data_IF_990924715201
#
_entry.id   IF_990924715201
#
_cell.length_a   1.000
_cell.length_b   1.000
_cell.length_c   1.000
_cell.angle_alpha   90.00
_cell.angle_beta   90.00
_cell.angle_gamma   90.00
#
_symmetry.space_group_name_H-M   'P 1'
#
loop_
_entity.id
_entity.type
_entity.pdbx_description
1 polymer ?
#
# COMPACT_ATOMS: atom_id res chain seq x y z
N UNK A 1 -6.80 -5.80 22.17
CA UNK A 1 -4.97 -6.36 20.39
C UNK A 1 -6.75 -6.41 19.33
N UNK A 2 -6.15 -5.51 18.18
CA UNK A 2 -7.47 -5.34 17.04
C UNK A 2 -7.20 -7.12 16.51
N UNK A 3 -8.12 -7.45 15.70
CA UNK A 3 -8.33 -8.15 15.48
C UNK A 3 -7.59 -8.69 13.44
N UNK A 4 -7.27 -7.97 13.54
CA UNK A 4 -6.67 -7.40 11.73
C UNK A 4 -5.39 -7.47 11.86
N UNK A 5 -4.78 -8.22 10.73
CA UNK A 5 -3.84 -8.16 10.28
C UNK A 5 -3.39 -7.48 9.17
N UNK A 6 -2.48 -6.89 9.03
CA UNK A 6 -2.10 -5.86 7.50
C UNK A 6 -1.27 -7.01 6.64
N UNK A 7 -1.55 -6.96 5.58
CA UNK A 7 -0.69 -7.72 4.23
C UNK A 7 -0.46 -6.49 3.09
N UNK A 8 0.96 -6.00 2.83
CA UNK A 8 1.26 -5.29 2.10
C UNK A 8 1.67 -6.30 0.60
N UNK A 9 0.99 -5.91 -0.19
CA UNK A 9 1.66 -6.99 -1.23
C UNK A 9 2.71 -5.99 -2.21
N UNK A 10 3.87 -6.57 -2.18
CA UNK A 10 5.14 -5.92 -3.03
C UNK A 10 6.04 -6.42 -3.58
N UNK A 11 5.43 -7.85 -4.03
CA UNK A 11 6.61 -8.70 -4.60
C UNK A 11 6.84 -8.53 -6.36
N UNK A 12 6.48 -7.64 -6.53
CA UNK A 12 6.27 -7.36 -8.45
C UNK A 12 7.87 -6.96 -8.67
N UNK A 13 8.10 -7.12 -9.90
CA UNK A 13 8.88 -6.73 -10.85
C UNK A 13 9.49 -5.95 -10.87
N UNK A 14 8.18 -4.52 -10.90
CA UNK A 14 8.70 -3.32 -11.48
C UNK A 14 9.16 -3.55 -12.97
N UNK A 15 8.71 -4.15 -13.86
CA UNK A 15 9.77 -4.36 -15.19
C UNK A 15 9.51 -2.76 -16.31
N UNK A 16 8.32 -2.30 -15.95
CA UNK A 16 7.99 -1.12 -17.06
C UNK A 16 9.10 -0.02 -16.25
N UNK A 17 9.36 -0.25 -15.06
CA UNK A 17 10.33 1.65 -14.45
C UNK A 17 11.96 0.63 -14.46
N UNK A 18 12.17 -0.19 -14.77
CA UNK A 18 13.67 -0.74 -14.90
C UNK A 18 14.55 -1.07 -13.83
N UNK A 19 13.95 -0.59 -12.89
CA UNK A 19 14.52 -0.53 -11.41
C UNK A 19 13.45 -1.01 -10.51
N UNK A 20 13.77 -1.69 -9.17
CA UNK A 20 12.65 -1.98 -8.14
C UNK A 20 12.01 -0.19 -7.52
N UNK A 21 10.25 -0.32 -7.84
CA UNK A 21 9.76 0.92 -8.02
C UNK A 21 9.46 0.99 -5.78
N UNK A 22 9.68 -0.11 -5.36
CA UNK A 22 9.56 -0.28 -4.02
C UNK A 22 10.45 0.68 -3.07
N UNK A 23 11.97 1.03 -3.53
CA UNK A 23 13.09 1.27 -3.27
C UNK A 23 13.05 2.55 -3.99
N UNK A 24 12.35 3.30 -4.95
CA UNK A 24 12.42 4.29 -5.32
C UNK A 24 11.84 5.50 -4.40
N UNK A 25 12.96 6.53 -4.31
CA UNK A 25 13.02 7.86 -3.06
C UNK A 25 11.71 8.78 -3.77
N UNK A 26 10.59 8.63 -2.83
CA UNK A 26 9.75 10.12 -2.66
C UNK A 26 9.25 10.68 -1.71
N UNK A 27 8.86 11.66 -1.62
CA UNK A 27 8.74 12.72 -0.60
C UNK A 27 9.80 12.10 0.88
N UNK A 28 10.98 11.61 0.60
CA UNK A 28 12.14 11.50 1.19
C UNK A 28 12.73 9.74 2.08
N UNK A 29 11.56 9.49 1.70
CA UNK A 29 11.56 7.90 1.67
C UNK A 29 11.29 6.66 0.67
N UNK A 30 12.13 5.61 0.98
CA UNK A 30 11.20 4.54 -0.48
C UNK A 30 9.90 4.66 -0.32
N UNK A 31 9.00 4.39 -1.77
CA UNK A 31 7.92 3.73 -2.20
C UNK A 31 7.46 3.52 -1.19
N UNK A 32 7.60 2.60 -0.95
CA UNK A 32 7.21 0.98 -0.06
C UNK A 32 7.28 1.79 1.58
N UNK A 33 8.38 2.06 1.97
CA UNK A 33 8.14 2.80 3.20
C UNK A 33 7.15 3.61 4.00
N UNK A 34 6.22 4.42 2.94
CA UNK A 34 5.00 5.21 2.50
C UNK A 34 3.80 4.20 3.60
N UNK A 35 3.80 2.84 2.18
CA UNK A 35 2.80 1.97 2.82
C UNK A 35 2.70 1.76 4.21
N UNK A 36 4.41 1.46 4.28
CA UNK A 36 4.11 0.07 5.23
C UNK A 36 4.37 1.15 6.95
N UNK A 37 4.84 2.45 6.83
CA UNK A 37 4.66 3.82 7.64
C UNK A 37 3.20 3.52 7.98
N UNK A 38 2.08 3.99 6.90
CA UNK A 38 0.75 3.94 7.21
C UNK A 38 0.18 2.22 7.83
N UNK A 39 0.37 1.07 7.13
CA UNK A 39 -0.44 0.20 7.63
C UNK A 39 0.29 -0.15 9.30
N UNK A 40 1.61 0.23 9.73
CA UNK A 40 2.17 0.09 11.13
C UNK A 40 1.75 1.18 12.03
N UNK A 41 0.68 2.43 11.22
CA UNK A 41 0.78 3.41 12.11
C UNK A 41 -1.20 3.11 12.92
N UNK A 42 -1.96 2.48 11.54
CA UNK A 42 -3.26 1.82 11.63
C UNK A 42 -2.81 0.64 12.79
N UNK A 43 -4.90 0.56 13.22
CA UNK A 43 -5.07 -0.31 14.33
C UNK A 43 -5.11 -1.73 13.81
N UNK A 44 -4.13 -2.04 13.43
CA UNK A 44 -3.51 -3.33 12.92
C UNK A 44 -3.26 -4.22 14.14
N UNK A 45 -2.94 -5.24 14.59
CA UNK A 45 -2.00 -6.27 15.15
C UNK A 45 -0.78 -6.44 14.51
N UNK A 46 -0.45 -6.47 13.43
CA UNK A 46 0.53 -6.61 12.79
C UNK A 46 0.70 -6.25 11.73
N UNK A 47 1.81 -6.48 11.02
CA UNK A 47 1.96 -5.98 9.33
C UNK A 47 2.98 -6.89 8.80
N UNK A 48 2.34 -7.45 7.68
CA UNK A 48 3.23 -8.59 6.82
C UNK A 48 3.69 -7.90 5.52
N UNK A 49 5.02 -7.49 5.16
CA UNK A 49 5.18 -7.23 3.84
C UNK A 49 6.04 -8.24 3.20
N UNK A 50 5.33 -8.30 1.96
CA UNK A 50 5.18 -9.63 1.14
C UNK A 50 6.19 -9.21 0.01
N UNK A 51 7.40 -10.03 0.00
CA UNK A 51 8.26 -9.36 -1.28
C UNK A 51 8.73 -10.71 -1.83
N UNK A 52 9.36 -10.40 -3.44
CA UNK A 52 9.74 -11.61 -3.79
C UNK A 52 10.36 -11.07 -5.04
N UNK A 53 10.67 -10.43 -6.00
CA UNK A 53 12.19 -9.63 -6.45
C UNK A 53 12.77 -8.98 -5.87
N UNK A 54 13.67 -9.24 -5.65
CA UNK A 54 15.29 -8.94 -4.99
C UNK A 54 14.92 -8.52 -3.47
N UNK A 55 13.90 -9.44 -2.75
CA UNK A 55 13.43 -9.51 -1.57
C UNK A 55 14.48 -8.85 -0.26
N UNK A 56 15.50 -9.68 -0.41
CA UNK A 56 17.13 -9.11 0.73
C UNK A 56 17.13 -7.93 0.01
N UNK A 57 17.46 -7.83 -0.89
CA UNK A 57 17.61 -5.89 -1.47
C UNK A 57 16.71 -4.98 -1.00
N UNK A 58 15.56 -5.27 -1.57
CA UNK A 58 14.61 -4.49 -0.41
C UNK A 58 14.29 -3.82 0.96
N UNK A 59 14.24 -5.12 1.38
CA UNK A 59 14.33 -5.51 2.53
C UNK A 59 15.26 -4.42 3.51
N UNK A 60 16.48 -4.73 3.16
CA UNK A 60 17.99 -3.66 3.90
C UNK A 60 17.78 -2.49 3.57
N UNK A 61 17.03 -2.04 2.62
CA UNK A 61 16.42 -0.06 2.27
C UNK A 61 15.26 0.23 3.41
N UNK A 62 14.63 -0.65 3.95
CA UNK A 62 13.50 -0.16 4.78
C UNK A 62 13.41 -0.77 6.15
N UNK A 63 12.54 0.45 7.15
CA UNK A 63 12.95 0.73 8.27
C UNK A 63 11.23 0.07 8.93
N UNK A 64 12.09 -1.10 9.21
CA UNK A 64 10.61 -1.79 9.83
C UNK A 64 10.37 -1.77 11.78
N UNK A 65 9.29 -1.76 11.23
CA UNK A 65 8.18 -0.88 12.58
C UNK A 65 8.41 -1.97 14.00
N UNK A 66 8.32 -1.59 14.79
CA UNK A 66 7.22 -2.83 15.69
C UNK A 66 6.30 -3.54 15.44
N UNK A 67 6.18 -4.54 15.34
CA UNK A 67 5.15 -5.45 14.90
C UNK A 67 5.04 -5.53 13.00
N UNK A 68 6.08 -4.90 12.65
CA UNK A 68 5.91 -5.45 11.14
C UNK A 68 7.12 -6.81 10.71
N UNK A 69 6.98 -7.41 9.53
CA UNK A 69 7.81 -8.04 9.52
C UNK A 69 7.81 -8.32 7.83
N UNK A 70 8.95 -8.97 7.45
CA UNK A 70 8.73 -9.74 5.90
C UNK A 70 8.92 -10.75 5.51
N UNK A 71 8.28 -11.19 4.63
CA UNK A 71 7.88 -12.57 4.14
C UNK A 71 8.06 -12.79 2.90
N UNK A 72 9.15 -13.39 2.23
CA UNK A 72 9.64 -14.13 1.29
C UNK A 72 8.38 -14.76 0.40
N UNK A 73 8.01 -14.70 -0.50
CA UNK A 73 7.32 -15.06 -1.82
C UNK A 73 8.34 -15.76 -2.62
N UNK A 74 8.91 -16.73 -3.19
CA UNK A 74 9.50 -17.72 -4.21
C UNK A 74 8.71 -17.56 -5.66
N UNK A 75 7.38 -18.05 -5.31
CA UNK A 75 6.53 -17.99 -6.61
C UNK A 75 6.11 -16.66 -7.07
N UNK A 76 6.44 -15.90 -7.04
CA UNK A 76 6.29 -14.13 -7.53
C UNK A 76 5.68 -14.37 -8.31
N UNK A 77 6.48 -14.66 -9.64
CA UNK A 77 6.08 -14.74 -10.95
C UNK A 77 4.66 -15.49 -11.14
N UNK A 78 4.49 -15.98 -10.41
CA UNK A 78 3.13 -17.08 -11.16
C UNK A 78 2.24 -16.34 -10.36
N UNK A 79 1.78 -15.00 -10.41
CA UNK A 79 1.27 -13.74 -10.26
C UNK A 79 0.49 -13.09 -8.57
N UNK A 80 -0.03 -12.28 -8.35
CA UNK A 80 -0.44 -11.60 -7.22
C UNK A 80 -0.68 -12.50 -6.64
N UNK A 81 -1.86 -13.65 -7.02
CA UNK A 81 -2.44 -14.74 -5.95
C UNK A 81 -1.47 -15.27 -5.14
N UNK A 82 -0.41 -15.67 -5.29
CA UNK A 82 0.91 -16.36 -4.66
C UNK A 82 1.45 -15.83 -3.34
N UNK A 83 1.24 -14.61 -4.09
CA UNK A 83 2.14 -13.39 -2.83
C UNK A 83 0.95 -13.09 -1.50
N UNK A 84 -0.58 -12.97 -2.24
CA UNK A 84 -1.67 -12.71 -1.74
C UNK A 84 -1.98 -14.22 -0.42
N UNK A 85 -1.61 -15.22 -0.92
CA UNK A 85 -1.51 -16.62 -0.17
C UNK A 85 -0.68 -16.16 0.59
N UNK A 86 1.02 -16.19 0.30
CA UNK A 86 2.08 -16.08 1.43
C UNK A 86 1.83 -15.32 2.41
N UNK A 87 0.94 -13.82 2.23
CA UNK A 87 0.51 -13.15 3.11
C UNK A 87 -0.13 -13.25 4.18
N UNK A 88 -1.68 -14.50 3.86
CA UNK A 88 -2.44 -14.32 5.04
C UNK A 88 -2.08 -15.77 5.36
N UNK A 89 -1.12 -16.98 5.10
CA UNK A 89 -0.73 -18.11 5.52
C UNK A 89 0.13 -17.10 6.73
N UNK A 90 1.10 -16.33 6.39
CA UNK A 90 1.61 -15.39 7.61
C UNK A 90 0.71 -14.89 9.08
N UNK A 91 -0.12 -14.60 8.32
CA UNK A 91 -1.29 -13.55 9.45
C UNK A 91 -1.18 -14.27 10.74
N UNK A 92 -1.10 -13.93 11.76
CA UNK A 92 -0.92 -14.87 13.23
C UNK A 92 -2.78 -15.86 12.94
N UNK A 93 -2.17 -15.93 13.83
CA UNK A 93 -3.58 -17.75 13.77
C UNK A 93 -4.90 -16.76 14.84
N UNK A 94 -4.65 -16.10 15.87
CA UNK A 94 -5.69 -15.19 16.14
C UNK A 94 -6.51 -14.30 15.16
N UNK A 95 -6.20 -13.53 14.29
CA UNK A 95 -7.03 -12.51 13.29
C UNK A 95 -8.02 -13.23 13.07
N UNK A 96 -8.89 -12.16 13.11
CA UNK A 96 -10.00 -12.54 12.29
C UNK A 96 -10.52 -11.90 11.02
N UNK A 97 -9.14 -11.30 10.36
CA UNK A 97 -9.48 -10.45 9.40
C UNK A 97 -8.00 -10.44 8.64
N UNK A 98 -8.11 -10.31 7.55
CA UNK A 98 -6.51 -9.47 7.02
C UNK A 98 -7.12 -8.05 6.06
N UNK A 99 -6.40 -7.29 6.35
CA UNK A 99 -5.93 -5.89 5.29
C UNK A 99 -5.22 -5.84 4.64
N UNK A 100 -5.70 -5.82 3.10
CA UNK A 100 -4.74 -6.59 2.30
C UNK A 100 -4.03 -4.87 1.49
N UNK A 101 -3.08 -4.71 1.50
CA UNK A 101 -2.89 -3.18 0.90
C UNK A 101 -1.86 -3.56 -0.47
N UNK A 102 -1.44 -2.51 -1.13
CA UNK A 102 -0.64 -2.82 -2.30
C UNK A 102 0.89 -1.60 -2.34
N UNK A 103 1.77 -2.06 -2.30
CA UNK A 103 3.00 -0.97 -1.78
C UNK A 103 3.29 0.08 -2.74
N UNK A 104 2.74 0.06 -3.56
CA UNK A 104 2.99 0.83 -4.75
C UNK A 104 1.92 1.69 -4.72
N UNK A 105 1.11 2.41 -3.47
CA UNK A 105 0.27 3.47 -3.55
C UNK A 105 0.49 4.01 -2.09
N UNK A 106 1.72 4.63 -2.20
CA UNK A 106 2.14 6.02 -1.53
C UNK A 106 1.30 7.24 -0.75
N UNK A 107 0.69 7.24 -1.43
CA UNK A 107 -0.81 8.60 -0.68
C UNK A 107 -1.88 7.68 -0.46
N UNK A 108 -2.15 6.60 0.12
CA UNK A 108 -2.33 5.90 1.18
C UNK A 108 -2.20 6.04 3.00
N UNK A 109 -2.89 6.72 3.48
CA UNK A 109 -2.78 6.91 4.56
C UNK A 109 -3.25 5.84 6.08
N UNK A 110 -2.93 6.38 6.98
CA UNK A 110 -3.29 5.56 8.26
C UNK A 110 -4.99 5.86 8.76
N UNK A 111 -5.22 6.92 8.16
CA UNK A 111 -6.77 7.64 8.40
C UNK A 111 -7.55 6.82 7.49
N UNK A 112 -7.50 6.68 6.38
CA UNK A 112 -8.04 5.57 5.34
C UNK A 112 -8.09 3.96 5.92
N UNK A 113 -7.13 3.68 6.36
CA UNK A 113 -7.13 2.41 6.50
C UNK A 113 -7.79 1.97 7.39
N UNK A 114 -8.04 2.83 9.04
CA UNK A 114 -8.89 2.72 10.13
C UNK A 114 -10.42 3.13 9.72
N UNK A 115 -10.47 3.79 8.86
CA UNK A 115 -11.91 3.72 8.31
C UNK A 115 -12.19 2.87 7.84
N UNK A 116 -11.84 1.87 6.85
CA UNK A 116 -12.12 0.84 6.33
C UNK A 116 -12.29 -0.41 7.42
N UNK A 117 -11.45 -0.53 8.50
CA UNK A 117 -11.31 -1.11 9.31
C UNK A 117 -12.50 -1.18 10.45
N UNK A 118 -12.41 0.43 10.99
CA UNK A 118 -14.24 0.59 11.29
C UNK A 118 -15.41 0.19 10.76
N UNK A 119 -15.57 0.62 9.78
CA UNK A 119 -17.07 0.09 8.48
C UNK A 119 -17.22 -1.43 8.36
N UNK A 120 -15.27 -2.09 8.33
CA UNK A 120 -16.08 -3.86 8.59
C UNK A 120 -16.17 -4.38 9.69
N UNK A 121 -15.75 -3.48 10.94
CA UNK A 121 -16.30 -3.87 12.17
C UNK A 121 -17.19 -3.72 12.43
N UNK A 122 -18.08 -2.35 11.99
CA UNK A 122 -19.37 -1.89 12.44
C UNK A 122 -20.25 -2.72 12.02
N UNK A 123 -20.34 -3.13 10.35
CA UNK A 123 -20.89 -3.74 9.58
C UNK A 123 -21.26 -5.28 9.31
N UNK A 124 -20.51 -5.88 10.04
CA UNK A 124 -20.12 -7.21 10.32
C UNK A 124 -20.33 -7.86 8.52
N UNK A 125 -19.19 -7.40 8.04
CA UNK A 125 -19.41 -7.15 6.61
C UNK A 125 -18.03 -8.63 6.58
N UNK A 126 -18.31 -9.17 5.47
CA UNK A 126 -17.27 -10.53 5.88
C UNK A 126 -15.85 -9.86 4.46
N UNK A 127 -16.20 -8.90 3.67
CA UNK A 127 -14.97 -8.10 3.41
C UNK A 127 -15.81 -6.56 3.53
N UNK A 128 -14.30 -5.65 3.14
CA UNK A 128 -14.91 -4.40 3.35
C UNK A 128 -13.84 -3.89 2.54
N UNK A 129 -13.72 -2.88 1.72
CA UNK A 129 -12.89 -2.09 0.84
C UNK A 129 -13.30 -0.97 0.90
N UNK A 130 -11.92 -0.04 0.40
CA UNK A 130 -11.95 1.45 -0.17
C UNK A 130 -12.57 1.49 -1.33
N UNK A 131 -13.44 3.13 -1.33
CA UNK A 131 -14.17 3.20 -2.78
C UNK A 131 -13.71 4.85 -2.74
N UNK A 132 -13.26 4.67 -3.93
CA UNK A 132 -13.00 6.42 -4.16
C UNK A 132 -13.43 7.16 -5.07
N UNK A 133 -14.50 7.58 -5.08
CA UNK A 133 -14.90 8.64 -5.66
C UNK A 133 -16.14 7.26 -6.87
N UNK A 134 -16.35 6.16 -6.37
CA UNK A 134 -17.13 5.26 -6.69
C UNK A 134 -16.05 4.22 -7.94
N UNK A 135 -14.82 4.63 -7.95
CA UNK A 135 -13.69 3.11 -7.88
C UNK A 135 -13.36 2.53 -6.88
N UNK A 136 -13.20 0.87 -7.21
CA UNK A 136 -12.75 0.42 -6.05
C UNK A 136 -11.18 -0.08 -5.76
N UNK A 137 -10.94 0.21 -4.27
CA UNK A 137 -9.27 0.46 -4.30
C UNK A 137 -8.88 -0.30 -3.16
N UNK A 138 -7.62 -0.10 -2.26
CA UNK A 138 -7.04 -0.47 -1.47
C UNK A 138 -7.33 0.26 -0.14
N UNK A 139 -7.39 -0.15 0.84
CA UNK A 139 -7.20 -1.25 1.92
C UNK A 139 -8.37 -1.94 1.38
N UNK A 140 -8.10 -3.42 0.81
CA UNK A 140 -9.19 -4.25 1.32
C UNK A 140 -8.88 -5.67 2.42
N UNK A 141 -10.25 -5.08 3.44
CA UNK A 141 -10.74 -6.27 4.16
C UNK A 141 -10.93 -7.28 4.11
N UNK A 142 -10.37 -8.65 4.38
CA UNK A 142 -11.17 -9.96 3.95
C UNK A 142 -11.00 -10.97 4.82
N UNK A 143 -12.73 -11.28 5.23
CA UNK A 143 -12.71 -12.16 7.15
C UNK A 143 -11.91 -13.67 6.53
N UNK A 144 -11.57 -14.05 7.84
CA UNK A 144 -10.44 -15.42 7.40
C UNK A 144 -11.31 -16.17 6.84
N UNK A 145 -12.86 -16.07 7.18
CA UNK A 145 -14.06 -16.98 6.94
C UNK A 145 -13.83 -17.99 4.97
N UNK A 146 -13.03 -16.61 4.66
CA UNK A 146 -13.50 -16.82 3.15
C UNK A 146 -11.80 -17.13 2.65
N UNK A 147 -10.93 -17.35 3.39
CA UNK A 147 -9.99 -17.83 3.15
C UNK A 147 -9.37 -18.79 2.52
N UNK A 148 -10.47 -19.86 2.86
CA UNK A 148 -10.32 -21.59 2.11
C UNK A 148 -10.35 -21.69 0.56
N UNK A 149 -11.38 -20.43 0.60
CA UNK A 149 -12.13 -20.16 -0.99
C UNK A 149 -10.94 -19.56 -1.89
N UNK A 150 -9.75 -18.96 -0.90
CA UNK A 150 -8.57 -18.47 -1.79
C UNK A 150 -6.92 -19.26 -2.43
N UNK A 151 -7.59 -20.39 -1.12
CA UNK A 151 -6.43 -21.44 -1.76
C UNK A 151 -6.21 -22.03 -3.63
N UNK A 152 -7.42 -22.17 -4.10
CA UNK A 152 -7.34 -22.52 -5.36
C UNK A 152 -7.42 -21.29 -6.44
N UNK A 153 -7.14 -20.25 -5.97
CA UNK A 153 -7.42 -18.94 -6.44
C UNK A 153 -5.77 -18.95 -7.32
N UNK A 154 -5.91 -18.76 -8.68
CA UNK A 154 -4.81 -18.81 -9.58
C UNK A 154 -4.29 -17.25 -10.30
N UNK A 155 -3.60 -16.65 -10.56
CA UNK A 155 -2.80 -15.60 -11.18
C UNK A 155 -3.59 -13.78 -10.74
N UNK A 156 -4.08 -13.04 -11.44
CA UNK A 156 -3.99 -12.05 -10.72
C UNK A 156 -5.89 -11.37 -10.65
N UNK A 157 -6.75 -12.47 -11.52
CA UNK A 157 -8.01 -12.32 -11.57
C UNK A 157 -8.47 -12.43 -10.23
N UNK A 158 -8.37 -13.62 -9.92
CA UNK A 158 -9.37 -14.60 -9.43
C UNK A 158 -9.77 -14.02 -7.71
N UNK A 159 -8.55 -13.17 -7.08
CA UNK A 159 -9.59 -12.53 -5.49
C UNK A 159 -10.00 -11.09 -6.02
N UNK A 160 -10.18 -10.43 -7.01
CA UNK A 160 -10.92 -9.78 -7.07
C UNK A 160 -12.56 -10.28 -7.58
N UNK A 161 -12.51 -11.44 -8.08
CA UNK A 161 -13.85 -12.31 -8.26
C UNK A 161 -14.31 -12.41 -7.05
N UNK A 162 -13.40 -13.51 -6.23
CA UNK A 162 -13.80 -13.28 -4.32
C UNK A 162 -14.57 -12.30 -3.73
N UNK A 163 -13.56 -11.20 -4.00
CA UNK A 163 -14.05 -10.11 -3.44
C UNK A 163 -15.47 -9.77 -3.44
N UNK A 164 -16.06 -9.66 -5.09
CA UNK A 164 -17.02 -9.51 -5.92
C UNK A 164 -17.92 -10.24 -5.66
N UNK A 165 -17.42 -11.09 -5.14
CA UNK A 165 -18.87 -12.40 -5.23
C UNK A 165 -19.33 -12.49 -3.70
N UNK A 166 -18.56 -11.49 -2.96
CA UNK A 166 -18.64 -11.88 -0.85
C UNK A 166 -20.09 -11.32 -0.71
N UNK A 167 -21.00 -12.50 0.03
CA UNK A 167 -22.56 -12.06 0.27
C UNK A 167 -22.65 -10.80 1.33
N UNK A 168 -21.65 -10.75 1.75
CA UNK A 168 -21.83 -9.25 2.77
C UNK A 168 -20.64 -8.21 2.47
N UNK A 169 -21.05 -7.69 1.17
CA UNK A 169 -19.85 -6.67 1.02
C UNK A 169 -20.35 -5.63 1.54
N UNK A 170 -19.25 -4.29 2.08
CA UNK A 170 -19.13 -3.30 2.20
C UNK A 170 -18.13 -2.04 1.33
N UNK A 171 -18.59 -1.26 0.72
CA UNK A 171 -17.52 0.05 -0.30
C UNK A 171 -17.75 1.28 0.83
N UNK A 172 -16.46 1.10 1.46
CA UNK A 172 -16.38 2.40 2.14
C UNK A 172 -15.80 3.25 1.33
N UNK A 173 -16.38 4.59 1.29
CA UNK A 173 -16.17 6.03 0.35
C UNK A 173 -15.30 6.26 1.29
N UNK A 174 -14.09 7.16 0.19
CA UNK A 174 -13.23 8.19 0.91
C UNK A 174 -13.29 9.39 0.66
N UNK A 175 -14.56 9.78 -0.55
CA UNK A 175 -15.03 10.95 -0.88
C UNK A 175 -13.90 12.18 -1.31
N UNK A 176 -12.36 11.35 -2.03
CA UNK A 176 -11.62 11.45 -2.10
C UNK A 176 -10.80 10.76 -4.11
N UNK A 177 -10.14 11.26 -4.72
CA UNK A 177 -9.56 10.56 -5.90
C UNK A 177 -9.02 9.45 -5.19
N UNK A 178 -8.24 8.23 -6.49
CA UNK A 178 -8.06 7.27 -5.93
C UNK A 178 -6.46 7.55 -5.77
N UNK A 179 -5.64 7.21 -4.69
CA UNK A 179 -3.98 7.24 -5.15
C UNK A 179 -3.31 6.90 -5.95
N UNK A 180 -2.76 7.50 -6.69
CA UNK A 180 -1.94 7.34 -7.70
C UNK A 180 -1.03 5.79 -7.16
N UNK A 181 -1.04 4.99 -7.87
CA UNK A 181 -0.01 4.18 -7.87
C UNK A 181 1.40 4.31 -8.88
N UNK A 182 2.05 3.42 -8.82
CA UNK A 182 3.49 3.65 -9.75
C UNK A 182 3.92 2.56 -10.40
N UNK A 183 3.85 2.79 -11.77
CA UNK A 183 3.78 1.81 -12.43
C UNK A 183 4.51 2.24 -13.94
N UNK A 184 5.00 3.71 -13.55
CA UNK A 184 5.70 3.77 -14.75
C UNK A 184 6.06 5.28 -14.73
N UNK A 185 7.44 5.85 -15.50
CA UNK A 185 7.94 6.96 -15.07
C UNK A 185 7.09 8.34 -14.62
N UNK A 186 6.06 8.41 -15.83
CA UNK A 186 5.54 9.37 -15.47
C UNK A 186 4.35 9.68 -14.67
N UNK A 187 3.71 8.63 -13.92
CA UNK A 187 2.74 8.24 -12.76
C UNK A 187 3.77 8.90 -11.40
N UNK A 188 5.10 7.88 -11.88
CA UNK A 188 6.33 8.56 -10.42
C UNK A 188 6.31 9.90 -10.54
N UNK A 189 6.93 10.79 -11.29
CA UNK A 189 7.46 12.13 -11.84
C UNK A 189 5.43 13.00 -11.33
N UNK A 190 4.58 12.01 -11.46
CA UNK A 190 3.38 13.16 -11.57
C UNK A 190 3.25 12.92 -9.43
N UNK A 191 3.72 11.96 -9.33
CA UNK A 191 3.45 12.27 -7.37
C UNK A 191 4.65 13.17 -7.24
N UNK A 192 5.48 13.11 -7.70
CA UNK A 192 6.66 14.30 -7.40
C UNK A 192 6.18 15.46 -6.77
N UNK A 193 5.79 16.00 -8.74
CA UNK A 193 5.31 17.12 -8.78
C UNK A 193 3.93 17.77 -7.49
N UNK A 194 2.81 16.83 -7.18
CA UNK A 194 1.62 16.28 -6.53
C UNK A 194 2.21 16.77 -4.72
N UNK A 195 3.49 16.45 -4.73
CA UNK A 195 3.79 16.29 -3.29
C UNK A 195 3.01 14.95 -2.01
N UNK A 196 3.22 15.26 -0.85
CA UNK A 196 2.69 14.49 0.11
C UNK A 196 1.60 14.47 0.08
N UNK A 197 0.56 13.23 0.76
CA UNK A 197 -0.66 13.83 1.13
C UNK A 197 -0.91 14.96 2.45
N UNK A 198 -2.03 15.61 2.00
CA UNK A 198 -2.30 16.75 2.81
C UNK A 198 -1.46 17.90 3.02
N UNK A 199 -0.18 18.24 1.75
CA UNK A 199 -0.09 19.23 1.70
C UNK A 199 -0.79 20.12 0.41
N UNK A 200 -1.90 19.53 0.50
CA UNK A 200 -2.78 20.65 -0.59
C UNK A 200 -2.91 22.30 -0.40
N UNK A 201 -1.91 23.12 -1.78
CA UNK A 201 -2.07 24.01 -2.20
C UNK A 201 -1.65 24.98 -0.95
N UNK A 202 -0.97 24.96 0.38
CA UNK A 202 -0.09 25.96 0.74
C UNK A 202 1.13 26.28 0.10
N UNK A 203 1.09 27.52 -0.26
CA UNK A 203 2.20 28.27 -1.04
C UNK A 203 3.38 27.36 -1.09
N UNK A 204 3.67 27.34 -2.36
CA UNK A 204 5.16 26.99 -2.89
C UNK A 204 5.97 28.41 -2.45
N UNK A 205 7.12 28.39 -1.22
CA UNK A 205 8.22 29.12 -1.21
C UNK A 205 8.78 29.59 -2.33
N UNK A 206 8.55 30.64 -2.76
CA UNK A 206 9.04 31.60 -3.66
C UNK A 206 10.76 31.11 -4.39
N UNK A 207 11.09 30.93 -5.44
CA UNK A 207 12.05 30.24 -6.05
C UNK A 207 13.03 31.50 -5.13
N UNK A 208 13.75 30.42 -4.79
CA UNK A 208 15.33 31.15 -4.04
C UNK A 208 16.21 32.20 -5.11
N UNK A 209 15.90 33.28 -4.84
CA UNK A 209 16.87 34.52 -5.67
C UNK A 209 17.79 34.21 -4.90
N UNK A 210 18.79 33.74 -5.37
CA UNK A 210 20.01 34.17 -5.16
C UNK A 210 20.31 35.71 -5.33
N UNK A 211 20.76 36.02 -3.85
CA UNK A 211 21.19 37.64 -3.85
C UNK A 211 22.32 37.65 -4.83
N UNK A 212 22.53 38.68 -5.44
CA UNK A 212 23.42 38.97 -6.29
C UNK A 212 23.97 39.60 -5.38
N UNK A 213 25.92 38.92 -5.02
CA UNK A 213 26.70 39.59 -4.53
C UNK A 213 26.72 41.18 -4.91
N UNK A 214 27.23 42.27 -3.93
CA UNK A 214 27.33 43.64 -4.59
C UNK A 214 28.87 44.02 -4.55
N UNK A 215 29.21 43.08 -4.75
CA UNK A 215 30.65 43.41 -4.84
C UNK A 215 31.46 42.40 -6.14
N UNK A 216 30.97 43.13 -7.21
CA UNK A 216 32.03 42.64 -8.76
C UNK A 216 31.68 43.60 -8.97
N UNK A 217 33.48 44.11 -9.50
CA UNK A 217 33.53 45.46 -10.14
C UNK A 217 33.64 44.93 -11.76
N UNK A 218 32.82 45.94 -12.34
CA UNK A 218 32.85 45.75 -13.57
C UNK A 218 33.95 46.42 -14.15
N UNK A 219 34.98 45.70 -14.82
CA UNK A 219 35.74 45.53 -15.91
C UNK A 219 35.25 45.56 -17.37
#
# INVERSE_FOLDING_TARGET
MSPISGVVLAAGTSARLGRPKQTLELWGKPVLQHVIDAAAGARMREVIVVLGHRATSIADALQLRHGTRVVENPDFRAGQSTSLRAGLDACDRGCRAAAVLVGDQPGLTTAMIDKVIAGYLEAGAQVARACFEGAPGHPVIVDRALWSGWRGVAGDRGWRDLVASAPRRLDVEMGIPLPGDIDTPEQFEALVRAGPPGTGAAERPPPFRSRRDPRRPTT
#
